data_IF_152175962207
#
_entry.id   IF_152175962207
#
_cell.length_a   1.000
_cell.length_b   1.000
_cell.length_c   1.000
_cell.angle_alpha   90.00
_cell.angle_beta   90.00
_cell.angle_gamma   90.00
#
_symmetry.space_group_name_H-M   'P 1'
#
loop_
_entity.id
_entity.type
_entity.pdbx_description
1 polymer ?
#
# COMPACT_ATOMS: atom_id res chain seq x y z
N UNK A 1 -22.23 43.87 10.80
CA UNK A 1 -21.41 43.47 9.71
C UNK A 1 -20.32 43.54 10.23
N UNK A 2 -19.33 42.72 10.61
CA UNK A 2 -18.36 42.31 10.98
C UNK A 2 -17.88 41.19 10.40
N UNK A 3 -16.69 41.02 8.66
CA UNK A 3 -16.59 40.01 7.86
C UNK A 3 -14.89 39.37 8.96
N UNK A 4 -15.43 38.30 9.68
CA UNK A 4 -14.28 37.73 10.45
C UNK A 4 -14.08 36.68 9.20
N UNK A 5 -12.69 36.91 8.38
CA UNK A 5 -12.20 35.77 7.29
C UNK A 5 -11.47 34.49 8.25
N UNK A 6 -12.02 33.65 8.17
CA UNK A 6 -11.81 32.51 8.80
C UNK A 6 -10.97 31.79 7.71
N UNK A 7 -9.53 31.61 8.05
CA UNK A 7 -8.65 30.92 7.65
C UNK A 7 -9.02 29.81 7.14
N UNK A 8 -9.28 29.27 6.24
CA UNK A 8 -9.92 27.38 5.74
C UNK A 8 -8.12 27.11 5.92
N UNK A 9 -8.23 26.19 6.81
CA UNK A 9 -6.96 24.95 6.68
C UNK A 9 -6.59 25.03 5.29
N UNK A 10 -5.38 25.11 4.99
CA UNK A 10 -4.73 25.17 3.68
C UNK A 10 -3.91 23.76 3.95
N UNK A 11 -3.90 22.74 4.38
CA UNK A 11 -3.40 21.71 4.82
C UNK A 11 -3.54 20.50 3.89
N UNK A 12 -4.63 19.76 3.31
CA UNK A 12 -4.86 18.95 2.69
C UNK A 12 -5.69 18.95 1.08
N UNK A 13 -5.41 20.17 0.48
CA UNK A 13 -6.43 20.40 -0.84
C UNK A 13 -5.18 20.39 -2.03
N UNK A 14 -4.09 20.56 -2.10
CA UNK A 14 -3.09 20.38 -2.91
C UNK A 14 -1.62 20.15 -2.61
N UNK A 15 -1.77 18.54 -2.38
CA UNK A 15 -0.37 18.07 -2.00
C UNK A 15 0.33 17.59 -3.51
N UNK A 16 0.99 18.12 -4.40
CA UNK A 16 1.85 17.90 -5.27
C UNK A 16 2.25 17.00 -5.74
N UNK A 17 3.36 16.79 -6.33
CA UNK A 17 4.10 15.35 -6.52
C UNK A 17 5.24 15.83 -5.86
N UNK A 18 5.66 17.03 -5.65
CA UNK A 18 6.84 17.72 -5.30
C UNK A 18 6.94 17.72 -3.31
N UNK A 19 6.02 17.98 -3.10
CA UNK A 19 5.33 17.71 -1.74
C UNK A 19 5.40 16.37 -1.03
N UNK A 20 5.21 15.23 -1.95
CA UNK A 20 5.27 13.91 -1.49
C UNK A 20 6.59 13.48 -1.90
N UNK A 21 7.36 14.42 -2.83
CA UNK A 21 9.03 13.89 -3.21
C UNK A 21 9.71 14.33 -1.27
N UNK A 22 9.46 15.34 -1.09
CA UNK A 22 10.22 16.00 -0.15
C UNK A 22 9.74 15.26 0.98
N UNK A 23 8.33 14.81 1.32
CA UNK A 23 8.48 13.60 2.99
C UNK A 23 8.74 12.36 2.33
N UNK A 24 8.62 11.63 1.64
CA UNK A 24 8.86 10.35 1.33
C UNK A 24 9.99 9.97 0.08
N UNK A 25 10.28 10.87 -0.57
CA UNK A 25 11.41 10.49 -1.55
C UNK A 25 12.51 9.26 -1.09
N UNK A 26 12.67 9.71 0.34
CA UNK A 26 13.55 8.28 0.56
C UNK A 26 13.23 6.93 0.98
N UNK A 27 11.95 6.84 0.32
CA UNK A 27 11.20 5.31 0.71
C UNK A 27 11.50 4.72 -0.82
N UNK A 28 12.16 5.42 -1.57
CA UNK A 28 12.96 4.91 -2.78
C UNK A 28 14.09 3.86 -2.94
N UNK A 29 14.58 4.27 -1.53
CA UNK A 29 15.67 3.32 -1.03
C UNK A 29 15.06 2.48 -0.47
N UNK A 30 14.32 1.50 -0.46
CA UNK A 30 13.32 0.55 0.77
C UNK A 30 13.29 -0.47 -0.73
N UNK A 31 13.66 0.03 -1.53
CA UNK A 31 13.19 -1.27 -3.14
C UNK A 31 14.44 -1.43 -3.42
N UNK A 32 15.57 -0.49 -3.17
CA UNK A 32 16.82 -0.39 -3.90
C UNK A 32 17.66 -1.63 -3.97
N UNK A 33 18.30 -2.21 -4.76
CA UNK A 33 19.01 -3.32 -4.97
C UNK A 33 20.28 -3.03 -3.89
N UNK A 34 20.97 -2.00 -3.81
CA UNK A 34 21.99 -1.95 -3.05
C UNK A 34 21.75 -2.10 -1.44
N UNK A 35 22.29 -3.03 -0.57
CA UNK A 35 22.05 -3.01 0.43
C UNK A 35 22.39 -2.31 1.30
N UNK A 36 23.08 -0.98 1.58
CA UNK A 36 23.35 0.52 2.31
C UNK A 36 22.75 0.81 1.59
N UNK A 37 21.96 1.44 0.67
CA UNK A 37 20.81 2.59 0.26
C UNK A 37 19.43 2.09 1.37
N UNK A 38 19.33 1.10 0.95
CA UNK A 38 17.98 -0.08 1.84
C UNK A 38 18.25 0.44 3.42
N UNK A 39 19.23 0.18 3.84
CA UNK A 39 19.41 0.24 5.47
C UNK A 39 19.09 1.30 5.79
N UNK A 40 19.66 2.35 4.52
CA UNK A 40 19.57 4.09 5.22
C UNK A 40 18.01 4.33 5.08
N UNK A 41 17.29 3.95 3.92
CA UNK A 41 15.83 4.42 4.14
C UNK A 41 14.84 3.68 4.95
N UNK A 42 15.59 2.11 5.62
CA UNK A 42 14.97 1.40 6.85
C UNK A 42 15.42 2.25 7.99
N UNK A 43 16.41 2.94 8.18
CA UNK A 43 16.57 3.82 9.65
C UNK A 43 15.81 5.12 9.47
N UNK A 44 15.79 5.79 8.21
CA UNK A 44 14.58 6.64 8.27
C UNK A 44 13.41 6.91 8.30
N UNK A 45 13.45 5.47 7.84
CA UNK A 45 11.56 4.98 8.36
C UNK A 45 11.47 4.58 9.69
N UNK A 46 12.38 4.10 10.51
CA UNK A 46 12.17 4.26 12.39
C UNK A 46 12.11 4.79 12.55
N UNK A 47 13.24 6.02 12.45
CA UNK A 47 12.93 7.19 13.19
C UNK A 47 11.97 8.38 12.65
N UNK A 48 10.98 8.28 11.34
CA UNK A 48 10.06 8.76 11.22
C UNK A 48 9.21 8.19 12.15
N UNK A 49 8.77 6.84 12.39
CA UNK A 49 7.71 6.05 13.09
C UNK A 49 8.20 6.20 14.18
N UNK A 50 9.45 7.03 15.18
CA UNK A 50 9.77 6.95 16.23
C UNK A 50 8.76 8.18 16.67
N UNK A 51 8.92 9.27 15.83
CA UNK A 51 8.45 10.65 15.94
C UNK A 51 7.39 10.61 15.82
N UNK A 52 6.33 9.63 15.15
CA UNK A 52 4.91 9.48 15.01
C UNK A 52 4.56 8.67 16.38
N UNK A 53 5.28 7.50 16.80
CA UNK A 53 4.69 7.00 17.89
C UNK A 53 4.65 8.30 19.37
N UNK A 54 5.88 8.81 19.40
CA UNK A 54 5.73 9.85 20.58
C UNK A 54 4.71 11.20 20.18
N UNK A 55 4.53 11.51 19.15
CA UNK A 55 2.93 12.66 18.74
C UNK A 55 1.89 11.83 18.95
N UNK A 56 1.35 10.42 18.70
CA UNK A 56 0.86 9.57 19.06
C UNK A 56 0.19 9.38 20.79
N UNK A 57 1.25 9.25 21.37
CA UNK A 57 1.13 9.32 23.31
C UNK A 57 1.36 10.46 23.47
N UNK A 58 1.43 11.41 23.25
CA UNK A 58 0.93 12.88 23.98
C UNK A 58 -0.39 13.14 23.10
N UNK A 59 -0.89 12.91 22.00
CA UNK A 59 -2.22 12.89 21.75
C UNK A 59 -2.85 12.00 22.35
N UNK A 60 -2.87 10.66 22.63
CA UNK A 60 -3.37 9.51 23.70
C UNK A 60 -3.24 10.38 25.42
N UNK A 61 -2.03 11.07 25.59
CA UNK A 61 -2.37 11.66 27.33
C UNK A 61 -3.30 12.87 26.83
N UNK A 62 -2.92 13.64 25.97
CA UNK A 62 -4.06 14.58 26.53
C UNK A 62 -5.81 14.07 26.38
N UNK A 63 -5.78 12.89 25.25
CA UNK A 63 -7.07 12.37 25.77
C UNK A 63 -7.93 12.10 26.98
N UNK A 64 -6.78 11.15 27.53
CA UNK A 64 -6.97 10.55 28.94
C UNK A 64 -6.79 11.50 30.13
N UNK A 65 -6.45 12.82 29.93
CA UNK A 65 -6.42 14.23 30.96
C UNK A 65 -7.46 14.62 30.61
N UNK A 66 -8.67 14.70 29.44
CA UNK A 66 -9.59 15.53 29.20
C UNK A 66 -11.19 14.71 28.99
N UNK A 67 -10.53 13.20 29.36
CA UNK A 67 -11.63 12.22 29.65
C UNK A 67 -12.72 12.72 30.66
N UNK A 68 -12.52 13.14 31.58
CA UNK A 68 -13.85 13.80 32.71
C UNK A 68 -14.62 14.54 32.63
N UNK A 69 -14.43 15.41 31.58
CA UNK A 69 -15.59 16.79 30.72
C UNK A 69 -16.13 15.76 29.85
N UNK A 70 -16.53 14.74 29.85
CA UNK A 70 -17.64 14.17 29.03
C UNK A 70 -16.84 13.91 27.62
N UNK A 71 -17.63 13.41 26.89
CA UNK A 71 -17.64 13.20 24.99
C UNK A 71 -17.61 14.57 24.70
N UNK A 72 -18.73 15.55 24.21
CA UNK A 72 -18.73 16.58 23.79
C UNK A 72 -18.10 18.04 24.17
N UNK A 73 -17.50 18.15 25.26
CA UNK A 73 -16.47 18.60 25.66
C UNK A 73 -15.14 18.12 25.49
N UNK A 74 -14.47 17.24 25.47
CA UNK A 74 -13.22 17.00 25.44
C UNK A 74 -13.16 17.21 23.88
N UNK A 75 -13.74 16.40 22.74
CA UNK A 75 -13.82 16.92 21.47
C UNK A 75 -13.39 18.41 20.88
N UNK A 76 -13.90 19.34 21.62
CA UNK A 76 -13.52 20.81 21.87
C UNK A 76 -12.51 21.22 22.43
N UNK A 77 -11.90 20.30 23.33
CA UNK A 77 -10.78 20.92 24.07
C UNK A 77 -9.87 21.50 22.81
N UNK A 78 -8.75 22.67 23.48
CA UNK A 78 -8.26 23.42 22.03
C UNK A 78 -6.69 22.20 22.42
N UNK A 79 -6.07 21.82 23.69
CA UNK A 79 -5.18 21.06 23.93
C UNK A 79 -5.18 19.39 23.18
N UNK A 80 -6.41 18.84 23.64
CA UNK A 80 -6.62 17.78 22.71
C UNK A 80 -6.59 17.78 20.97
N UNK A 81 -6.95 18.60 20.75
CA UNK A 81 -7.28 19.30 19.42
C UNK A 81 -5.90 19.67 18.24
N UNK A 82 -4.96 19.97 19.08
CA UNK A 82 -3.55 20.80 19.09
C UNK A 82 -3.20 19.14 18.89
N UNK A 83 -3.07 18.42 19.69
CA UNK A 83 -2.51 17.32 20.25
C UNK A 83 -2.25 16.36 18.67
N UNK A 84 -4.20 16.26 18.65
CA UNK A 84 -4.48 15.51 17.11
C UNK A 84 -3.90 15.69 15.98
N UNK A 85 -3.84 17.24 15.90
CA UNK A 85 -2.90 17.70 14.58
C UNK A 85 -1.72 17.57 14.67
N UNK A 86 -0.97 17.52 15.54
CA UNK A 86 0.31 17.37 15.26
C UNK A 86 0.66 16.25 15.04
N UNK A 87 -0.19 15.00 15.78
CA UNK A 87 -0.15 13.64 15.45
C UNK A 87 -0.43 13.61 13.82
N UNK A 88 -1.68 14.10 13.40
CA UNK A 88 -1.73 14.13 12.05
C UNK A 88 -1.03 14.26 10.99
N UNK A 89 -0.63 15.59 11.63
CA UNK A 89 0.36 16.01 10.57
C UNK A 89 1.57 14.78 10.83
N UNK A 90 2.05 14.81 11.57
CA UNK A 90 3.65 13.87 11.48
C UNK A 90 2.93 12.37 10.88
N UNK A 91 2.25 11.98 10.74
CA UNK A 91 1.48 10.62 10.31
C UNK A 91 1.29 10.76 8.69
N UNK A 92 1.20 12.38 8.16
CA UNK A 92 1.69 12.29 7.07
C UNK A 92 3.55 12.06 6.26
N UNK A 93 4.46 11.96 7.28
CA UNK A 93 5.77 11.92 7.01
C UNK A 93 6.32 10.17 6.96
N UNK A 94 5.31 9.63 7.63
CA UNK A 94 5.98 7.98 8.22
C UNK A 94 5.30 7.49 6.61
N UNK A 95 5.66 6.41 6.52
CA UNK A 95 5.31 5.00 5.74
C UNK A 95 5.00 3.85 6.26
N UNK A 96 3.86 3.41 6.23
CA UNK A 96 2.66 3.70 5.06
C UNK A 96 1.95 4.28 5.20
N UNK A 97 1.90 5.33 6.66
CA UNK A 97 0.67 5.72 6.99
C UNK A 97 0.38 6.76 6.22
N UNK A 98 0.84 7.57 5.54
CA UNK A 98 0.77 8.44 4.57
C UNK A 98 0.37 8.25 3.55
N UNK A 99 0.22 7.14 3.30
CA UNK A 99 -0.79 6.20 2.05
C UNK A 99 -2.57 5.91 2.20
N UNK A 100 -2.81 6.56 3.81
CA UNK A 100 -4.24 6.01 4.08
C UNK A 100 -4.91 7.76 4.10
N UNK A 101 -3.81 8.85 3.72
CA UNK A 101 -4.30 10.32 3.59
C UNK A 101 -5.00 10.36 2.43
N UNK A 102 -4.92 9.74 0.81
CA UNK A 102 -5.07 9.82 0.03
C UNK A 102 -7.04 10.55 -0.13
N UNK A 103 -6.99 11.68 -0.28
CA UNK A 103 -8.26 12.41 -0.23
C UNK A 103 -9.94 11.73 -1.39
N UNK A 104 -10.81 11.25 -0.48
CA UNK A 104 -12.21 10.28 -1.03
C UNK A 104 -12.08 10.60 -2.80
N UNK A 105 -12.14 12.23 -2.87
CA UNK A 105 -12.65 12.33 -4.15
C UNK A 105 -11.31 12.00 -4.98
N UNK A 106 -10.05 12.26 -5.16
CA UNK A 106 -9.31 12.39 -6.25
C UNK A 106 -9.56 10.83 -6.38
N UNK A 107 -9.17 10.50 -7.78
CA UNK A 107 -9.24 9.29 -8.43
C UNK A 107 -7.84 9.03 -8.13
N UNK A 108 -7.36 7.67 -8.05
CA UNK A 108 -6.22 7.14 -7.77
C UNK A 108 -5.12 7.30 -9.01
N UNK A 109 -5.56 7.50 -10.30
CA UNK A 109 -4.69 7.79 -11.35
C UNK A 109 -4.00 9.03 -11.26
N UNK A 110 -5.04 10.31 -10.71
CA UNK A 110 -4.58 11.56 -10.24
C UNK A 110 -4.18 12.07 -9.26
N UNK A 111 -4.00 11.25 -8.19
CA UNK A 111 -3.14 11.29 -6.94
C UNK A 111 -1.61 10.78 -6.88
N UNK A 112 -1.12 12.17 -6.26
CA UNK A 112 0.11 12.46 -6.30
C UNK A 112 0.91 11.43 -5.44
N UNK A 113 0.41 10.76 -4.86
CA UNK A 113 0.66 9.68 -3.89
C UNK A 113 1.23 8.23 -4.80
N UNK A 114 0.46 7.93 -5.69
CA UNK A 114 0.59 6.86 -6.74
C UNK A 114 1.88 6.46 -6.90
N UNK A 115 3.22 7.26 -7.00
CA UNK A 115 4.45 6.30 -6.81
C UNK A 115 4.62 5.54 -6.00
N UNK A 116 4.26 6.43 -4.96
CA UNK A 116 4.53 5.67 -3.20
C UNK A 116 3.60 4.35 -3.17
N UNK A 117 2.60 4.63 -3.55
CA UNK A 117 1.56 3.43 -3.47
C UNK A 117 2.28 2.26 -4.16
N UNK A 118 2.31 2.34 -5.32
CA UNK A 118 3.22 1.30 -5.92
C UNK A 118 4.42 1.04 -5.89
N UNK A 119 5.44 1.69 -4.93
CA UNK A 119 6.60 1.20 -4.37
C UNK A 119 6.28 0.76 -3.39
N UNK A 120 5.23 0.86 -1.96
CA UNK A 120 4.92 -0.19 -1.39
C UNK A 120 4.19 -1.38 -1.03
N UNK A 121 3.85 -1.56 -1.98
CA UNK A 121 3.39 -3.21 -3.01
C UNK A 121 4.51 -3.78 -3.81
N UNK A 122 5.67 -3.22 -4.09
CA UNK A 122 6.88 -3.60 -4.54
C UNK A 122 7.88 -3.92 -3.38
N UNK A 123 8.00 -3.20 -2.30
CA UNK A 123 8.79 -3.03 -1.06
C UNK A 123 8.63 -4.31 -0.54
N UNK A 124 6.49 -5.02 -0.52
CA UNK A 124 6.47 -5.81 0.05
C UNK A 124 6.28 -7.17 -0.67
N UNK A 125 6.67 -6.94 -2.34
CA UNK A 125 6.72 -8.16 -3.45
C UNK A 125 8.18 -8.89 -3.06
N UNK A 126 8.92 -7.69 -3.34
CA UNK A 126 10.46 -7.60 -3.00
C UNK A 126 11.40 -8.38 -1.54
N UNK A 127 10.80 -7.32 -0.70
CA UNK A 127 11.45 -7.98 0.51
C UNK A 127 10.39 -8.24 1.87
N UNK A 128 9.91 -9.00 1.88
CA UNK A 128 8.34 -9.67 2.55
C UNK A 128 9.18 -9.26 3.77
N UNK A 129 10.21 -9.83 4.22
CA UNK A 129 10.87 -9.42 6.04
C UNK A 129 10.77 -8.64 6.50
N UNK A 130 11.55 -7.66 5.73
CA UNK A 130 11.76 -6.22 5.83
C UNK A 130 10.47 -5.98 6.35
N UNK A 131 9.66 -5.43 4.85
CA UNK A 131 8.40 -5.23 5.27
C UNK A 131 7.66 -5.52 6.43
N UNK A 132 7.62 -6.90 6.78
CA UNK A 132 6.98 -7.01 8.12
C UNK A 132 7.64 -6.61 8.97
N UNK A 133 8.47 -6.78 9.56
CA UNK A 133 9.11 -5.92 10.64
C UNK A 133 8.91 -4.49 10.32
N UNK A 134 8.72 -3.88 9.57
CA UNK A 134 8.80 -2.51 9.52
C UNK A 134 7.58 -2.11 9.13
N UNK A 135 6.44 -2.38 8.52
CA UNK A 135 5.50 -1.70 7.67
C UNK A 135 4.35 -2.66 7.24
N UNK A 136 4.02 -3.44 8.37
CA UNK A 136 3.16 -4.55 8.13
C UNK A 136 1.87 -3.71 8.21
N UNK A 137 0.99 -3.56 7.01
CA UNK A 137 -0.19 -3.07 7.02
C UNK A 137 -0.95 -3.95 5.79
N UNK A 138 -1.20 -5.09 6.04
CA UNK A 138 -2.34 -5.92 5.04
C UNK A 138 -3.63 -5.21 4.64
N UNK A 139 -4.20 -4.59 5.50
CA UNK A 139 -5.17 -3.87 5.04
C UNK A 139 -4.82 -2.61 3.43
N UNK A 140 -4.20 -1.73 4.51
CA UNK A 140 -3.35 -1.09 3.43
C UNK A 140 -2.74 -1.76 2.02
N UNK A 141 -2.33 -2.90 2.17
CA UNK A 141 -2.18 -3.66 1.03
C UNK A 141 -2.92 -3.82 -0.22
N UNK A 142 -4.10 -4.92 0.94
CA UNK A 142 -5.53 -4.68 0.17
C UNK A 142 -6.44 -4.17 -0.47
N UNK A 143 -6.14 -2.42 0.17
CA UNK A 143 -6.75 -1.40 -0.35
C UNK A 143 -6.30 -0.76 -1.84
N UNK A 144 -5.14 -0.91 -1.71
CA UNK A 144 -4.23 -0.45 -3.07
C UNK A 144 -3.90 -1.12 -4.01
N UNK A 145 -3.90 -2.56 -4.10
CA UNK A 145 -4.06 -3.56 -4.77
C UNK A 145 -5.49 -3.53 -5.98
N UNK A 146 -6.68 -3.10 -4.68
CA UNK A 146 -7.93 -3.08 -5.49
C UNK A 146 -7.98 -1.95 -6.37
N UNK A 147 -7.29 -0.92 -5.64
CA UNK A 147 -7.32 0.92 -6.44
C UNK A 147 -6.21 0.61 -7.93
N UNK A 148 -5.32 0.33 -7.65
CA UNK A 148 -4.42 0.27 -9.12
C UNK A 148 -4.82 -0.56 -9.78
N UNK A 149 -5.26 -1.41 -9.74
CA UNK A 149 -6.13 -1.99 -10.89
C UNK A 149 -7.54 -1.42 -11.34
N UNK A 150 -8.01 -0.76 -10.60
CA UNK A 150 -8.91 0.22 -11.67
C UNK A 150 -8.31 1.46 -12.58
N UNK A 151 -7.20 1.30 -12.82
CA UNK A 151 -6.33 2.06 -13.42
C UNK A 151 -4.67 1.71 -14.51
N UNK A 152 -4.53 0.30 -14.41
CA UNK A 152 -3.99 -0.64 -15.59
C UNK A 152 -4.24 -0.12 -16.76
N UNK A 153 -4.93 0.98 -17.40
CA UNK A 153 -4.92 1.34 -18.88
C UNK A 153 -3.66 2.76 -18.99
N UNK A 154 -3.16 3.18 -18.35
CA UNK A 154 -2.16 4.01 -18.52
C UNK A 154 -0.70 2.63 -18.28
N UNK A 155 -0.40 3.10 -19.54
CA UNK A 155 1.40 2.11 -19.79
C UNK A 155 2.08 2.13 -19.04
N UNK A 156 2.66 3.40 -18.35
CA UNK A 156 3.69 2.97 -17.11
C UNK A 156 3.06 2.04 -16.00
N UNK A 157 1.99 2.51 -15.56
CA UNK A 157 1.16 1.61 -14.78
C UNK A 157 1.17 -0.06 -14.82
N UNK A 158 0.63 -0.20 -15.75
CA UNK A 158 0.59 -1.53 -16.57
C UNK A 158 1.74 -1.83 -15.89
N UNK A 159 2.70 -1.82 -17.00
CA UNK A 159 4.26 -2.37 -17.23
C UNK A 159 4.87 -2.52 -15.61
N UNK A 160 4.06 -1.35 -14.72
CA UNK A 160 4.80 -1.79 -13.34
C UNK A 160 3.90 -2.77 -12.53
N UNK A 161 2.61 -2.89 -12.88
CA UNK A 161 1.58 -4.00 -12.48
C UNK A 161 2.13 -5.32 -12.84
N UNK A 162 2.72 -5.49 -14.01
CA UNK A 162 3.29 -6.72 -14.69
C UNK A 162 4.02 -6.81 -14.11
N UNK A 163 4.89 -6.36 -13.90
CA UNK A 163 6.72 -6.62 -13.19
C UNK A 163 5.71 -7.15 -11.24
N UNK A 164 5.36 -6.45 -11.09
CA UNK A 164 5.14 -6.83 -9.32
C UNK A 164 4.04 -8.30 -9.48
N UNK A 165 3.33 -8.29 -10.72
CA UNK A 165 2.42 -9.50 -10.59
C UNK A 165 3.43 -10.61 -10.78
N UNK A 166 4.38 -10.61 -11.70
CA UNK A 166 5.45 -11.52 -11.76
C UNK A 166 6.07 -11.85 -10.73
N UNK A 167 6.84 -10.99 -9.42
CA UNK A 167 7.19 -10.91 -8.63
C UNK A 167 6.60 -11.56 -7.41
N UNK A 168 5.23 -11.46 -7.43
CA UNK A 168 3.99 -12.26 -6.77
C UNK A 168 3.96 -13.21 -6.80
N UNK A 169 3.58 -13.87 -8.07
CA UNK A 169 3.90 -15.35 -8.11
C UNK A 169 5.05 -15.86 -8.19
N UNK A 170 6.32 -15.31 -8.49
CA UNK A 170 7.57 -16.31 -8.08
C UNK A 170 8.30 -16.81 -6.94
N UNK A 171 7.34 -15.50 -6.22
CA UNK A 171 7.86 -15.77 -4.42
C UNK A 171 6.38 -16.57 -3.83
N UNK A 172 6.90 -17.55 -2.26
CA UNK A 172 5.80 -18.07 -1.33
C UNK A 172 4.57 -17.11 -1.58
N UNK A 173 3.48 -17.90 -1.59
CA UNK A 173 2.28 -17.27 -0.88
C UNK A 173 2.21 -16.85 0.54
N UNK A 174 1.67 -15.12 0.39
CA UNK A 174 1.69 -14.39 1.86
C UNK A 174 0.08 -14.21 1.62
N UNK A 175 -0.33 -13.17 3.09
CA UNK A 175 -1.50 -12.51 3.07
C UNK A 175 -1.97 -11.63 2.14
N UNK A 176 -2.97 -11.76 1.20
CA UNK A 176 -3.66 -10.61 0.12
C UNK A 176 -3.39 -11.06 -1.24
N UNK A 177 -2.34 -12.20 -1.05
CA UNK A 177 -1.83 -12.16 -2.16
C UNK A 177 -2.52 -12.55 -3.92
N UNK A 178 -3.60 -12.97 -3.52
CA UNK A 178 -5.03 -14.05 -4.30
C UNK A 178 -5.49 -12.03 -5.01
N UNK A 179 -5.40 -11.14 -4.11
CA UNK A 179 -5.43 -9.73 -4.48
C UNK A 179 -5.29 -9.57 -5.74
N UNK A 180 -4.44 -9.77 -6.26
CA UNK A 180 -3.15 -9.66 -7.12
C UNK A 180 -3.98 -10.05 -8.57
N UNK A 181 -4.50 -11.46 -8.56
CA UNK A 181 -5.70 -11.78 -9.35
C UNK A 181 -6.38 -10.84 -10.25
N UNK A 182 -6.95 -9.70 -9.13
CA UNK A 182 -7.69 -8.63 -9.80
C UNK A 182 -6.35 -7.90 -10.97
N UNK A 183 -4.85 -7.58 -10.36
CA UNK A 183 -4.06 -6.82 -11.14
C UNK A 183 -3.84 -7.47 -12.18
N UNK A 184 -3.56 -9.04 -12.37
CA UNK A 184 -3.67 -10.01 -13.22
C UNK A 184 -4.46 -9.39 -14.38
N UNK A 185 -5.88 -9.90 -13.66
CA UNK A 185 -6.52 -9.55 -15.22
C UNK A 185 -6.66 -8.17 -15.77
N UNK A 186 -6.42 -6.79 -15.03
CA UNK A 186 -6.54 -5.80 -15.51
C UNK A 186 -5.26 -5.39 -16.22
N UNK A 187 -4.19 -6.16 -16.16
CA UNK A 187 -3.04 -6.05 -16.96
C UNK A 187 -2.77 -7.33 -18.01
N UNK A 188 -3.69 -8.29 -18.16
CA UNK A 188 -3.97 -9.09 -19.44
C UNK A 188 -3.19 -8.85 -20.55
N UNK A 189 -2.78 -9.62 -21.25
CA UNK A 189 -1.96 -9.65 -22.22
C UNK A 189 -0.79 -10.59 -22.54
N UNK A 190 -0.30 -10.46 -23.30
CA UNK A 190 0.90 -11.77 -23.96
C UNK A 190 2.00 -11.16 -23.07
N UNK A 191 2.51 -9.71 -22.48
CA UNK A 191 3.54 -9.69 -22.10
C UNK A 191 3.76 -10.39 -20.40
N UNK A 192 2.02 -9.88 -19.93
CA UNK A 192 2.19 -10.94 -18.57
C UNK A 192 2.06 -12.44 -18.59
N UNK A 193 0.96 -13.03 -19.53
CA UNK A 193 1.31 -14.42 -19.97
C UNK A 193 2.34 -15.16 -19.76
N UNK A 194 3.45 -14.52 -21.06
CA UNK A 194 4.56 -15.00 -21.31
C UNK A 194 5.45 -15.38 -19.81
N UNK A 195 5.28 -14.25 -19.00
CA UNK A 195 6.31 -14.62 -17.46
C UNK A 195 5.08 -15.36 -16.71
N UNK A 196 3.89 -15.72 -17.10
CA UNK A 196 3.40 -16.62 -16.23
C UNK A 196 3.35 -17.89 -16.70
N UNK A 197 3.47 -17.74 -17.62
CA UNK A 197 3.96 -19.16 -18.60
C UNK A 197 5.20 -20.00 -18.27
N UNK A 198 6.08 -18.65 -17.85
CA UNK A 198 7.72 -19.53 -17.41
C UNK A 198 7.77 -19.44 -15.96
N UNK A 199 6.76 -18.55 -15.27
CA UNK A 199 6.89 -19.27 -13.44
C UNK A 199 6.19 -20.38 -13.58
N UNK A 200 5.26 -20.94 -14.85
CA UNK A 200 4.90 -22.08 -14.54
C UNK A 200 5.83 -23.40 -14.89
N UNK A 201 6.98 -23.22 -16.00
CA UNK A 201 8.11 -23.68 -15.91
C UNK A 201 9.43 -24.03 -15.24
N UNK A 202 9.12 -23.15 -13.65
CA UNK A 202 9.63 -22.82 -12.73
C UNK A 202 10.42 -24.19 -11.83
N UNK A 203 11.56 -24.14 -11.17
CA UNK A 203 12.07 -25.44 -10.56
C UNK A 203 11.12 -25.25 -9.05
N UNK A 204 10.75 -24.25 -8.63
CA UNK A 204 9.85 -23.59 -7.76
C UNK A 204 8.51 -24.13 -7.79
N UNK A 205 8.12 -24.97 -6.38
CA UNK A 205 6.28 -25.31 -7.01
C UNK A 205 5.63 -24.44 -6.34
N UNK A 206 5.60 -23.44 -5.60
CA UNK A 206 5.27 -22.44 -5.21
C UNK A 206 4.69 -21.75 -6.67
N UNK A 207 5.99 -21.22 -7.22
CA UNK A 207 5.56 -20.60 -8.88
C UNK A 207 4.70 -21.07 -9.48
N UNK A 208 5.03 -22.40 -9.97
CA UNK A 208 4.22 -22.80 -10.38
C UNK A 208 2.81 -23.44 -10.59
N UNK A 209 2.54 -23.18 -8.86
CA UNK A 209 1.35 -23.26 -8.67
C UNK A 209 0.43 -22.47 -8.79
N UNK A 210 1.18 -21.09 -8.36
CA UNK A 210 0.04 -20.14 -8.17
C UNK A 210 0.17 -19.11 -9.75
N UNK A 211 1.42 -19.48 -10.48
CA UNK A 211 0.94 -18.91 -12.15
C UNK A 211 0.42 -19.95 -12.62
N UNK A 212 0.13 -21.05 -12.52
CA UNK A 212 -0.56 -22.13 -13.54
C UNK A 212 -2.30 -21.67 -13.13
N UNK A 213 -2.49 -21.33 -11.17
CA UNK A 213 -3.92 -21.09 -11.16
C UNK A 213 -4.09 -19.20 -11.36
N UNK A 214 -2.81 -18.35 -11.66
CA UNK A 214 -3.46 -17.35 -12.04
C UNK A 214 -4.05 -17.35 -13.32
N UNK A 215 -3.31 -17.90 -14.52
CA UNK A 215 -3.77 -17.90 -15.86
C UNK A 215 -5.13 -18.67 -15.79
N UNK A 216 -5.34 -20.11 -15.38
CA UNK A 216 -6.68 -20.68 -15.46
C UNK A 216 -7.77 -19.47 -14.37
N UNK A 217 -7.42 -18.86 -14.10
CA UNK A 217 -8.58 -17.46 -13.68
C UNK A 217 -8.63 -16.40 -14.71
N UNK A 218 -7.43 -16.16 -15.49
CA UNK A 218 -7.15 -15.33 -16.75
C UNK A 218 -7.99 -15.93 -17.96
N UNK A 219 -7.86 -17.38 -18.03
CA UNK A 219 -8.87 -17.67 -19.43
C UNK A 219 -10.65 -17.86 -18.69
N UNK A 220 -10.69 -17.43 -17.47
CA UNK A 220 -11.86 -17.66 -16.86
C UNK A 220 -12.21 -16.44 -15.66
N UNK A 221 -12.71 -15.19 -16.51
CA UNK A 221 -12.39 -13.73 -16.07
C UNK A 221 -14.43 -13.82 -15.00
N UNK A 222 -14.81 -15.01 -15.29
CA UNK A 222 -16.29 -14.74 -14.41
C UNK A 222 -15.69 -15.61 -13.38
N UNK A 223 -14.80 -16.07 -13.26
CA UNK A 223 -14.56 -16.99 -11.79
C UNK A 223 -14.40 -15.92 -10.51
N UNK A 224 -14.74 -16.11 -9.62
CA UNK A 224 -14.01 -15.30 -8.35
C UNK A 224 -12.74 -15.66 -7.79
N UNK A 225 -11.97 -15.38 -7.73
CA UNK A 225 -10.63 -15.87 -6.78
C UNK A 225 -10.87 -15.76 -5.51
N UNK A 226 -11.23 -16.81 -4.80
CA UNK A 226 -11.78 -17.27 -3.64
C UNK A 226 -11.03 -18.34 -3.12
N UNK A 227 -10.97 -18.83 -1.97
CA UNK A 227 -10.13 -19.54 -1.34
C UNK A 227 -10.90 -21.22 -1.83
N UNK A 228 -12.02 -21.03 -1.89
CA UNK A 228 -12.66 -22.62 -2.44
C UNK A 228 -12.77 -22.67 -3.90
N UNK A 229 -12.46 -21.65 -4.41
CA UNK A 229 -12.06 -21.84 -6.27
C UNK A 229 -10.60 -22.44 -6.50
N UNK A 230 -9.32 -21.71 -4.96
CA UNK A 230 -8.27 -22.47 -5.24
C UNK A 230 -8.37 -23.53 -4.93
N UNK A 231 -9.02 -24.54 -3.67
CA UNK A 231 -9.39 -25.65 -3.36
C UNK A 231 -9.71 -26.11 -4.53
N UNK A 232 -11.02 -26.26 -5.17
CA UNK A 232 -11.18 -27.09 -6.75
C UNK A 232 -10.28 -27.05 -7.90
N UNK A 233 -9.38 -26.07 -7.72
CA UNK A 233 -8.44 -25.76 -8.88
C UNK A 233 -7.46 -27.07 -8.42
N UNK A 234 -6.88 -26.56 -7.07
CA UNK A 234 -5.88 -27.88 -6.62
C UNK A 234 -6.74 -29.37 -6.94
N UNK A 235 -7.44 -29.81 -6.20
CA UNK A 235 -8.00 -31.25 -6.37
C UNK A 235 -8.44 -31.34 -7.97
N UNK A 236 -8.21 -30.54 -8.96
CA UNK A 236 -8.77 -31.17 -10.40
C UNK A 236 -7.35 -30.60 -11.23
N UNK A 237 -6.21 -30.36 -10.69
CA UNK A 237 -5.38 -30.11 -11.08
C UNK A 237 -3.88 -31.17 -11.36
N UNK A 238 -3.76 -32.27 -12.29
CA UNK A 238 -2.48 -33.57 -11.82
C UNK A 238 -1.51 -32.29 -11.39
N UNK A 239 -1.11 -32.71 -10.21
CA UNK A 239 0.19 -31.93 -9.47
C UNK A 239 0.83 -30.96 -10.06
N UNK A 240 1.09 -30.01 -9.57
CA UNK A 240 2.35 -29.17 -9.69
C UNK A 240 3.49 -29.95 -8.85
#
# INVERSE_FOLDING_TARGET
MVEGSGARSRGAGDDDAGAWAERLGWAHGLIAGDPVERSAALLHLSEARGRADDARDRANEMWRLTHSLGAEEQYREPALLGAFDAYHRTQWHVFPDALWNRPRRTAIADWPGLPYALLFLEWEARFPREWTQHAKAWGTKQGLIRDVATIARDETVRSRLVDLTEIVVRRPYRCKDREYVRVARAVDGDDLRDRLHAACDSDEPWARCHAGFVLWLLDRPGVPATRHVWRSWLATSPAA
#
